data_IF_514116117267
#
_entry.id   IF_514116117267
#
_cell.length_a   1.000
_cell.length_b   1.000
_cell.length_c   1.000
_cell.angle_alpha   90.00
_cell.angle_beta   90.00
_cell.angle_gamma   90.00
#
_symmetry.space_group_name_H-M   'P 1'
#
loop_
_entity.id
_entity.type
_entity.pdbx_description
1 polymer ?
#
# COMPACT_ATOMS: atom_id res chain seq x y z
N UNK A 1 5.16 2.76 32.70
CA UNK A 1 4.82 1.74 33.85
C UNK A 1 6.28 1.67 34.00
N UNK A 2 6.76 0.80 35.13
CA UNK A 2 7.98 0.38 36.02
C UNK A 2 8.36 -1.13 34.96
N UNK A 3 7.39 -1.55 34.58
CA UNK A 3 7.44 -2.88 33.79
C UNK A 3 8.52 -3.28 33.46
N UNK A 4 9.20 -4.14 33.58
CA UNK A 4 10.52 -4.94 33.15
C UNK A 4 10.19 -5.71 32.01
N UNK A 5 10.54 -5.09 30.67
CA UNK A 5 9.83 -6.07 29.30
C UNK A 5 11.40 -6.15 28.52
N UNK A 6 12.42 -6.77 29.18
CA UNK A 6 13.86 -7.16 28.57
C UNK A 6 13.69 -8.81 28.37
N UNK A 7 12.81 -9.36 28.93
CA UNK A 7 12.72 -10.59 28.58
C UNK A 7 11.65 -10.84 27.77
N UNK A 8 10.34 -9.87 27.00
CA UNK A 8 9.92 -10.28 26.00
C UNK A 8 9.96 -10.20 25.01
N UNK A 9 9.72 -11.35 23.93
CA UNK A 9 9.81 -11.46 22.44
C UNK A 9 8.69 -11.73 21.59
N UNK A 10 7.70 -11.85 22.22
CA UNK A 10 6.23 -11.44 21.45
C UNK A 10 5.11 -10.50 21.98
N UNK A 11 5.10 -9.71 20.93
CA UNK A 11 3.82 -8.39 21.58
C UNK A 11 2.95 -8.49 20.68
N UNK A 12 2.61 -9.87 20.06
CA UNK A 12 1.73 -9.83 19.00
C UNK A 12 0.06 -9.28 19.84
N UNK A 13 -0.21 -8.26 19.20
CA UNK A 13 -1.83 -7.92 19.69
C UNK A 13 -1.80 -6.99 21.16
N UNK A 14 -0.83 -6.70 21.50
CA UNK A 14 -0.65 -6.27 23.29
C UNK A 14 -1.96 -5.29 23.41
N UNK A 15 -1.81 -4.68 22.83
CA UNK A 15 -2.75 -3.42 22.72
C UNK A 15 -4.07 -3.17 21.63
N UNK A 16 -4.43 -4.84 21.04
CA UNK A 16 -5.29 -4.64 20.40
C UNK A 16 -6.42 -4.66 20.45
N UNK A 17 -6.88 -3.34 19.62
CA UNK A 17 -8.49 -2.77 19.82
C UNK A 17 -8.43 -2.17 21.44
N UNK A 18 -7.45 -1.39 22.20
CA UNK A 18 -7.17 -0.95 22.80
C UNK A 18 -7.80 0.65 22.89
N UNK A 19 -8.59 1.28 21.86
CA UNK A 19 -8.88 2.29 21.61
C UNK A 19 -8.49 3.58 21.98
N UNK A 20 -8.72 3.52 23.41
CA UNK A 20 -8.08 4.47 24.56
C UNK A 20 -6.81 4.65 25.22
N UNK A 21 -6.04 3.62 24.99
CA UNK A 21 -5.07 3.34 24.76
C UNK A 21 -3.54 4.58 24.05
N UNK A 22 -3.00 5.41 25.28
CA UNK A 22 -2.24 6.49 24.84
C UNK A 22 -1.19 6.80 26.11
N UNK A 23 -0.83 5.64 26.54
CA UNK A 23 0.05 6.31 27.83
C UNK A 23 1.66 5.64 27.17
N UNK A 24 2.78 6.66 27.81
CA UNK A 24 4.07 6.32 27.59
C UNK A 24 4.80 5.54 27.97
N UNK A 25 5.36 4.70 26.72
CA UNK A 25 5.88 3.64 26.75
C UNK A 25 7.45 3.46 26.39
N UNK A 26 7.88 4.37 26.21
CA UNK A 26 9.10 4.66 25.06
C UNK A 26 10.55 4.20 25.98
N UNK A 27 10.43 4.31 26.82
CA UNK A 27 11.49 3.22 28.13
C UNK A 27 11.17 1.86 27.89
N UNK A 28 10.45 1.24 27.08
CA UNK A 28 10.47 -0.32 27.11
C UNK A 28 10.95 -1.05 26.22
N UNK A 29 12.06 -1.79 26.96
CA UNK A 29 13.24 -2.76 26.32
C UNK A 29 12.28 -3.61 25.75
N UNK A 30 12.87 -3.56 24.01
CA UNK A 30 12.04 -3.68 22.75
C UNK A 30 13.60 -4.87 22.09
N UNK A 31 14.49 -4.67 22.85
CA UNK A 31 15.85 -5.45 22.30
C UNK A 31 15.64 -7.20 21.74
N UNK A 32 14.82 -7.71 22.46
CA UNK A 32 14.49 -9.26 22.67
C UNK A 32 13.00 -9.44 21.55
N UNK A 33 12.54 -8.17 20.97
CA UNK A 33 10.80 -8.42 20.27
C UNK A 33 11.28 -9.01 19.13
N UNK A 34 10.59 -10.29 18.46
CA UNK A 34 10.27 -10.55 17.38
C UNK A 34 9.77 -11.10 16.30
N UNK A 35 8.48 -10.51 17.53
CA UNK A 35 7.32 -10.42 16.62
C UNK A 35 5.89 -9.62 17.41
N UNK A 36 5.92 -8.43 16.90
CA UNK A 36 5.13 -7.03 16.63
C UNK A 36 4.12 -7.03 16.10
N UNK A 37 3.12 -8.00 15.64
CA UNK A 37 2.01 -8.04 14.66
C UNK A 37 0.81 -7.71 15.81
N UNK A 38 -0.21 -6.96 14.62
CA UNK A 38 -0.74 -6.07 15.35
C UNK A 38 -1.23 -5.44 16.46
N UNK A 39 0.12 -5.23 17.30
CA UNK A 39 0.67 -4.88 18.93
C UNK A 39 -1.02 -3.52 19.24
N UNK A 40 -0.71 -2.38 17.67
CA UNK A 40 -1.63 -1.60 18.09
C UNK A 40 -3.09 -1.27 17.51
N UNK A 41 -3.39 -2.95 16.64
CA UNK A 41 -4.28 -2.73 16.07
C UNK A 41 -5.27 -2.15 16.47
N UNK A 42 -5.88 -1.07 15.90
CA UNK A 42 -7.53 -0.34 16.68
C UNK A 42 -7.23 0.27 17.94
N UNK A 43 -5.94 0.62 17.92
CA UNK A 43 -5.45 1.36 19.26
C UNK A 43 -5.88 3.26 18.79
N UNK A 44 -7.27 3.51 18.47
CA UNK A 44 -7.24 4.62 17.69
C UNK A 44 -6.98 6.13 18.60
N UNK A 45 -6.29 5.62 19.51
CA UNK A 45 -6.09 7.14 20.23
C UNK A 45 -4.08 7.12 20.61
N UNK A 46 -3.95 5.86 20.10
CA UNK A 46 -2.43 5.77 20.41
C UNK A 46 -1.49 6.51 19.44
N UNK A 47 -0.43 7.34 19.88
CA UNK A 47 0.22 8.33 19.50
C UNK A 47 1.06 8.61 20.02
N UNK A 48 2.25 8.01 20.86
CA UNK A 48 3.72 7.83 21.41
C UNK A 48 4.50 7.60 21.19
N UNK A 49 5.54 8.41 21.35
CA UNK A 49 6.93 8.46 20.62
C UNK A 49 7.34 6.98 21.09
N UNK A 50 7.34 6.15 20.08
CA UNK A 50 8.48 4.78 19.85
C UNK A 50 9.69 4.75 19.14
N UNK A 51 10.29 5.46 18.68
CA UNK A 51 11.36 5.87 17.92
C UNK A 51 12.54 5.44 18.37
N UNK A 52 12.60 5.58 19.26
CA UNK A 52 13.58 4.59 20.36
C UNK A 52 13.99 3.57 20.71
N UNK A 53 12.40 2.40 19.95
CA UNK A 53 12.95 0.82 20.35
C UNK A 53 13.61 0.28 19.39
N UNK A 54 14.29 -0.59 19.96
CA UNK A 54 15.11 -1.29 19.49
C UNK A 54 14.38 -2.67 18.70
N UNK A 55 14.20 -2.49 17.23
CA UNK A 55 13.75 -3.19 16.46
C UNK A 55 14.21 -4.50 15.79
N UNK A 56 15.99 -4.30 15.88
CA UNK A 56 16.94 -5.17 15.40
C UNK A 56 16.83 -6.81 15.09
N UNK A 57 15.84 -7.32 16.48
CA UNK A 57 15.70 -8.76 15.86
C UNK A 57 13.70 -8.74 15.75
N UNK A 58 13.25 -7.92 15.27
CA UNK A 58 11.72 -8.06 14.85
C UNK A 58 11.54 -8.45 13.62
N UNK A 59 10.80 -9.69 13.17
CA UNK A 59 11.08 -10.14 11.47
C UNK A 59 9.43 -10.29 11.69
N UNK A 60 8.60 -9.91 12.25
CA UNK A 60 7.22 -9.51 11.32
C UNK A 60 6.33 -8.11 12.52
N UNK A 61 5.98 -7.20 11.57
CA UNK A 61 4.86 -5.95 11.76
C UNK A 61 4.18 -6.25 11.21
N UNK A 62 3.67 -7.10 11.09
CA UNK A 62 2.12 -7.17 10.62
C UNK A 62 0.84 -6.66 10.79
N UNK A 63 -0.11 -5.99 10.66
CA UNK A 63 -1.41 -5.60 11.27
C UNK A 63 -0.47 -4.61 12.71
N UNK A 64 0.51 -4.35 12.61
CA UNK A 64 0.59 -3.74 13.84
C UNK A 64 -0.03 -2.18 14.01
N UNK A 65 -0.27 -1.43 13.07
CA UNK A 65 -0.94 0.06 13.29
C UNK A 65 -2.51 0.11 12.49
N UNK A 66 -3.14 -0.86 12.43
CA UNK A 66 -4.14 -1.19 11.61
C UNK A 66 -4.54 -0.04 12.26
N UNK A 67 -5.89 0.53 11.83
CA UNK A 67 -6.89 1.39 12.71
C UNK A 67 -6.18 2.31 14.15
N UNK A 68 -4.51 2.33 14.06
CA UNK A 68 -4.08 3.33 14.89
C UNK A 68 -4.37 4.80 14.30
N UNK A 69 -5.45 5.61 14.44
CA UNK A 69 -6.17 6.75 13.34
C UNK A 69 -5.56 7.50 13.51
N UNK A 70 -4.49 8.13 14.74
CA UNK A 70 -3.82 9.19 14.64
C UNK A 70 -2.32 9.37 14.91
N UNK A 71 -1.76 7.70 14.80
CA UNK A 71 -0.38 7.58 15.43
C UNK A 71 0.25 8.58 14.03
N UNK A 72 1.28 9.12 13.97
CA UNK A 72 2.02 9.88 13.80
C UNK A 72 3.55 9.97 14.30
N UNK A 73 4.14 9.17 14.65
CA UNK A 73 5.76 9.43 15.41
C UNK A 73 6.57 9.16 14.54
N UNK A 74 7.54 9.65 14.85
CA UNK A 74 8.60 8.95 13.94
C UNK A 74 9.21 8.02 14.55
N UNK A 75 9.42 6.74 13.68
CA UNK A 75 9.71 5.77 13.16
C UNK A 75 10.81 5.06 12.23
N UNK A 76 11.51 6.19 11.77
CA UNK A 76 12.29 6.51 10.46
C UNK A 76 13.82 5.28 11.17
N UNK A 77 13.98 5.66 11.98
CA UNK A 77 15.74 4.91 12.42
C UNK A 77 15.29 3.88 13.44
N UNK A 78 13.60 2.57 12.77
CA UNK A 78 14.00 1.06 13.11
C UNK A 78 14.61 0.38 12.10
N UNK A 79 15.32 -0.34 12.64
CA UNK A 79 15.77 -1.71 11.95
C UNK A 79 15.14 -2.28 11.20
N UNK A 80 14.89 -2.21 10.16
CA UNK A 80 13.96 -3.24 9.19
C UNK A 80 14.35 -4.64 8.50
N UNK A 81 16.02 -4.76 8.74
CA UNK A 81 16.69 -5.62 7.89
C UNK A 81 16.43 -7.48 8.09
N UNK A 82 15.68 -7.44 9.19
CA UNK A 82 15.38 -8.58 9.43
C UNK A 82 13.53 -8.95 9.40
N UNK A 83 12.73 -7.58 9.06
CA UNK A 83 11.01 -8.01 8.98
C UNK A 83 11.07 -8.91 7.38
N UNK A 84 10.19 -9.60 7.57
CA UNK A 84 9.61 -9.94 6.06
C UNK A 84 8.08 -9.66 6.00
N UNK A 85 7.86 -10.01 7.26
CA UNK A 85 5.88 -9.84 7.34
C UNK A 85 5.70 -8.29 7.51
N UNK A 86 5.40 -7.20 6.36
CA UNK A 86 4.47 -6.03 7.05
C UNK A 86 3.36 -5.94 6.00
N UNK A 87 2.52 -6.96 6.08
CA UNK A 87 1.05 -6.25 5.71
C UNK A 87 0.21 -5.68 6.24
N UNK A 88 -0.43 -4.99 5.66
CA UNK A 88 -1.36 -4.24 6.32
C UNK A 88 -0.86 -3.42 7.39
N UNK A 89 0.55 -3.03 7.59
CA UNK A 89 1.44 -2.45 8.72
C UNK A 89 0.32 -0.68 8.94
N UNK A 90 0.29 -0.31 8.06
CA UNK A 90 -0.45 0.89 7.90
C UNK A 90 -1.63 1.04 7.66
N UNK A 91 -2.65 -0.10 7.78
CA UNK A 91 -3.94 0.17 6.96
C UNK A 91 -4.62 0.90 7.92
N UNK A 92 -5.18 1.93 7.38
CA UNK A 92 -6.38 2.75 8.59
C UNK A 92 -5.97 3.47 9.25
N UNK A 93 -4.35 4.02 9.27
CA UNK A 93 -3.92 4.54 10.15
C UNK A 93 -3.86 6.12 9.07
N UNK A 94 -4.90 6.69 9.99
CA UNK A 94 -5.52 8.17 9.16
C UNK A 94 -4.37 9.44 8.58
N UNK A 95 -3.75 9.64 9.93
CA UNK A 95 -2.66 10.41 10.66
C UNK A 95 -1.84 10.21 10.14
N UNK A 96 -0.97 8.68 9.75
CA UNK A 96 0.65 8.47 9.37
C UNK A 96 1.30 9.07 8.31
N UNK A 97 2.63 9.88 8.30
CA UNK A 97 2.88 10.69 7.36
C UNK A 97 4.42 10.74 7.91
N UNK A 98 4.77 9.74 8.52
CA UNK A 98 6.58 9.87 8.85
C UNK A 98 7.05 9.47 7.71
N UNK A 99 8.39 9.71 7.71
CA UNK A 99 9.59 9.61 6.77
C UNK A 99 10.01 8.22 6.91
N UNK A 100 10.02 6.70 6.03
CA UNK A 100 10.48 5.88 6.52
C UNK A 100 11.30 5.15 5.08
N UNK A 101 11.50 6.24 4.62
CA UNK A 101 12.44 6.04 2.88
C UNK A 101 14.17 4.97 3.54
N UNK A 102 14.38 4.84 4.47
CA UNK A 102 15.75 4.61 5.21
C UNK A 102 15.06 2.87 5.61
N UNK A 103 14.00 2.74 5.66
CA UNK A 103 14.18 1.18 5.94
C UNK A 103 14.53 0.33 4.77
N UNK A 104 14.64 -0.94 5.33
CA UNK A 104 15.48 -1.93 4.51
C UNK A 104 13.88 -2.78 4.41
N UNK A 105 13.86 -3.09 3.04
CA UNK A 105 12.87 -3.94 2.75
C UNK A 105 13.13 -5.27 1.40
N UNK A 106 14.08 -5.66 1.57
CA UNK A 106 15.21 -6.52 0.63
C UNK A 106 14.54 -7.82 1.42
N UNK A 107 13.99 -8.22 2.76
CA UNK A 107 13.34 -9.25 2.99
C UNK A 107 11.95 -9.65 2.81
N UNK A 108 11.39 -8.03 2.22
CA UNK A 108 9.79 -8.43 2.34
C UNK A 108 9.22 -8.99 1.07
N UNK A 109 8.40 -10.37 0.80
CA UNK A 109 8.03 -10.65 -0.21
C UNK A 109 6.20 -10.36 -0.53
N UNK A 110 5.79 -9.84 0.86
CA UNK A 110 4.43 -9.31 0.37
C UNK A 110 4.41 -7.76 1.11
N UNK A 111 3.30 -6.92 -0.36
CA UNK A 111 3.10 -5.85 0.79
C UNK A 111 1.91 -5.22 0.66
N UNK A 112 0.93 -6.66 1.22
CA UNK A 112 -0.62 -6.10 0.67
C UNK A 112 -1.12 -5.17 1.67
N UNK A 113 -1.68 -4.29 1.29
CA UNK A 113 -2.41 -3.04 2.14
C UNK A 113 -1.50 -2.28 2.93
N UNK A 114 -0.21 -2.38 2.61
CA UNK A 114 0.54 -1.69 3.85
C UNK A 114 0.11 -0.45 4.32
N UNK A 115 -0.32 1.07 3.16
CA UNK A 115 -0.67 1.98 3.05
C UNK A 115 -2.16 1.70 2.82
N UNK A 116 -2.95 1.10 3.25
CA UNK A 116 -4.55 0.95 2.53
C UNK A 116 -5.09 1.79 3.51
N UNK A 117 -6.10 3.09 2.73
CA UNK A 117 -6.75 3.99 3.75
C UNK A 117 -5.83 5.17 4.84
N UNK A 118 -4.31 4.90 4.29
CA UNK A 118 -3.45 5.56 5.53
C UNK A 118 -3.95 7.21 4.31
N UNK A 119 -4.57 7.48 4.55
CA UNK A 119 -4.94 9.02 3.55
C UNK A 119 -4.18 10.53 3.67
N UNK A 120 -2.73 10.68 4.90
CA UNK A 120 -2.49 11.44 5.23
C UNK A 120 -0.71 10.72 4.40
N UNK A 121 -0.63 9.56 3.90
CA UNK A 121 0.69 8.89 3.65
C UNK A 121 1.04 9.75 2.38
N UNK A 122 2.24 10.14 2.56
CA UNK A 122 3.08 10.69 1.08
C UNK A 122 4.27 11.01 0.98
N UNK A 123 5.24 10.06 1.71
CA UNK A 123 6.91 9.87 2.12
C UNK A 123 6.97 9.37 1.04
N UNK A 124 8.52 9.72 0.85
CA UNK A 124 9.04 9.28 -0.33
C UNK A 124 10.05 7.59 0.17
N UNK A 125 9.09 6.47 -0.73
CA UNK A 125 9.68 5.13 -0.50
C UNK A 125 10.24 5.17 -2.14
N UNK A 126 10.41 5.58 -2.92
CA UNK A 126 10.57 4.68 -3.72
C UNK A 126 12.14 4.18 -3.77
N UNK A 127 12.89 4.33 -2.39
CA UNK A 127 14.43 3.38 -2.39
C UNK A 127 14.07 2.41 -1.74
N UNK A 128 12.85 2.07 -1.75
CA UNK A 128 12.68 0.50 -0.65
C UNK A 128 12.69 -0.51 -1.99
N UNK A 129 13.60 -1.55 -1.50
CA UNK A 129 13.69 -2.75 -2.51
C UNK A 129 12.94 -3.36 -2.23
N UNK A 130 11.96 -3.53 -3.54
CA UNK A 130 11.19 -4.14 -4.27
C UNK A 130 10.86 -5.81 -4.99
N UNK A 131 12.35 -5.78 -5.19
CA UNK A 131 12.85 -6.83 -5.51
C UNK A 131 11.83 -8.59 -5.19
N UNK A 132 12.12 -8.77 -4.17
CA UNK A 132 11.41 -10.16 -3.59
C UNK A 132 10.15 -9.52 -3.81
N UNK A 133 9.43 -9.01 -3.49
CA UNK A 133 7.81 -8.50 -3.51
C UNK A 133 7.17 -9.35 -4.78
N UNK A 134 6.19 -10.13 -4.60
CA UNK A 134 5.47 -11.28 -5.03
C UNK A 134 3.63 -10.82 -5.36
N UNK A 135 3.34 -9.95 -3.77
CA UNK A 135 2.42 -9.44 -3.77
C UNK A 135 1.76 -7.74 -3.80
N UNK A 136 1.03 -7.05 -4.16
CA UNK A 136 1.24 -6.27 -3.85
C UNK A 136 -0.46 -5.65 -3.79
N UNK A 137 -1.32 -6.17 -3.60
CA UNK A 137 -3.25 -6.36 -3.53
C UNK A 137 -2.96 -5.17 -2.54
N UNK A 138 -3.85 -4.02 -2.70
CA UNK A 138 -4.34 -3.12 -1.81
C UNK A 138 -3.43 -2.29 -1.57
N UNK A 139 -1.91 -2.25 -2.10
CA UNK A 139 -1.03 -1.32 -1.18
C UNK A 139 -1.31 -0.05 -0.94
N UNK A 140 -1.90 0.92 -2.10
CA UNK A 140 -2.20 1.96 -1.27
C UNK A 140 -3.60 2.49 -2.09
N UNK A 141 -4.47 1.10 -1.69
CA UNK A 141 -6.30 1.68 -1.75
C UNK A 141 -6.47 2.64 -0.60
N UNK A 142 -7.22 3.58 -1.28
CA UNK A 142 -7.68 4.41 -0.70
C UNK A 142 -6.83 5.54 -0.05
N UNK A 143 -5.29 5.40 -0.27
CA UNK A 143 -4.65 6.37 0.62
C UNK A 143 -4.33 7.79 -0.69
N UNK A 144 -5.57 8.58 -0.36
CA UNK A 144 -5.81 9.72 -1.35
C UNK A 144 -4.90 10.46 -1.32
N UNK A 145 -3.57 10.85 -0.81
CA UNK A 145 -2.73 11.75 -0.62
C UNK A 145 -1.04 11.10 -1.44
N UNK A 146 -1.44 9.93 -1.56
CA UNK A 146 -0.08 9.29 -1.76
C UNK A 146 0.60 9.84 -3.79
N UNK A 147 1.25 10.22 -3.71
CA UNK A 147 1.77 10.96 -5.08
C UNK A 147 3.20 10.84 -5.43
N UNK A 148 4.29 9.75 -4.57
CA UNK A 148 5.47 9.95 -4.89
C UNK A 148 6.19 9.23 -5.72
N UNK A 149 6.91 9.41 -6.39
CA UNK A 149 7.73 8.56 -7.80
C UNK A 149 8.31 7.08 -7.11
N UNK A 150 7.39 6.09 -7.59
CA UNK A 150 7.78 4.50 -7.04
C UNK A 150 8.37 4.01 -8.98
N UNK A 151 8.01 4.91 -10.18
CA UNK A 151 8.77 4.03 -11.09
C UNK A 151 10.17 3.31 -11.07
N UNK A 152 11.14 3.49 -10.18
CA UNK A 152 12.40 2.97 -9.42
C UNK A 152 12.41 1.71 -9.53
N UNK A 153 10.94 0.85 -8.86
CA UNK A 153 10.87 -0.25 -7.89
C UNK A 153 10.66 -1.33 -8.91
N UNK A 154 11.66 -2.60 -8.69
CA UNK A 154 11.81 -3.89 -9.27
C UNK A 154 10.25 -4.43 -9.04
N UNK A 155 9.23 -4.65 -10.30
CA UNK A 155 8.20 -5.43 -10.53
C UNK A 155 8.34 -6.58 -10.93
N UNK A 156 9.41 -7.57 -11.29
CA UNK A 156 9.68 -8.46 -12.26
C UNK A 156 9.28 -9.55 -11.43
N UNK A 157 9.20 -10.13 -10.03
CA UNK A 157 8.74 -10.70 -9.31
C UNK A 157 7.41 -10.68 -8.99
N UNK A 158 6.57 -9.59 -9.11
CA UNK A 158 4.66 -9.47 -8.69
C UNK A 158 4.06 -10.02 -9.77
N UNK A 159 3.14 -11.04 -9.03
CA UNK A 159 2.08 -11.85 -9.73
C UNK A 159 0.83 -11.06 -9.58
N UNK A 160 0.48 -10.61 -8.50
CA UNK A 160 -0.83 -9.74 -8.17
C UNK A 160 -0.92 -7.88 -7.81
N UNK A 161 -1.32 -7.43 -8.52
CA UNK A 161 -1.30 -5.92 -8.44
C UNK A 161 -2.85 -5.08 -7.95
N UNK A 162 -3.52 -6.39 -8.01
CA UNK A 162 -5.05 -5.86 -7.72
C UNK A 162 -4.96 -5.01 -6.76
N UNK A 163 -6.17 -3.76 -6.99
CA UNK A 163 -6.86 -3.04 -6.31
C UNK A 163 -5.35 -2.21 -5.57
N UNK A 164 -4.58 -2.10 -6.52
CA UNK A 164 -3.42 -0.81 -5.73
C UNK A 164 -3.63 0.25 -5.40
N UNK A 165 -4.17 1.48 -6.61
CA UNK A 165 -4.25 1.79 -6.42
C UNK A 165 -5.52 2.80 -6.54
N UNK A 166 -6.79 1.77 -6.29
CA UNK A 166 -8.30 1.29 -5.62
C UNK A 166 -8.58 2.99 -5.16
N UNK A 167 -9.37 3.83 -5.78
CA UNK A 167 -10.23 4.80 -4.90
C UNK A 167 -11.45 5.01 -5.01
N UNK A 168 -12.69 4.23 -4.98
CA UNK A 168 -13.49 4.55 -4.76
C UNK A 168 -14.78 4.43 -3.73
N UNK A 169 -15.66 5.37 -3.64
CA UNK A 169 -16.35 5.70 -2.57
C UNK A 169 -18.12 5.12 -3.06
N UNK A 170 -18.94 4.41 -2.26
CA UNK A 170 -19.87 3.73 -2.59
C UNK A 170 -21.20 4.95 -2.37
N UNK A 171 -20.69 6.21 -1.45
CA UNK A 171 -21.69 6.99 -0.95
C UNK A 171 -21.23 8.40 -1.54
N UNK A 172 -20.66 8.81 -2.68
CA UNK A 172 -20.59 10.00 -3.21
C UNK A 172 -21.61 9.99 -4.16
N UNK A 173 -22.24 11.05 -3.17
CA UNK A 173 -22.61 12.10 -4.41
C UNK A 173 -21.65 12.80 -5.12
N UNK A 174 -21.33 12.81 -6.21
CA UNK A 174 -20.31 13.49 -7.12
C UNK A 174 -20.12 15.09 -6.96
N UNK A 175 -20.80 15.47 -6.11
CA UNK A 175 -20.36 16.99 -5.53
C UNK A 175 -19.80 17.33 -4.00
N UNK A 176 -19.60 16.22 -3.42
CA UNK A 176 -18.65 16.26 -2.19
C UNK A 176 -17.35 17.02 -2.11
N UNK A 177 -16.86 17.88 -2.11
CA UNK A 177 -15.88 18.43 -2.56
C UNK A 177 -14.64 18.68 -0.93
N UNK A 178 -15.66 18.16 0.05
CA UNK A 178 -14.84 18.30 1.64
C UNK A 178 -14.01 16.98 1.22
N UNK A 179 -14.05 16.05 1.11
CA UNK A 179 -13.52 14.66 0.61
C UNK A 179 -12.30 14.74 -0.22
N UNK A 180 -10.99 14.13 -0.01
CA UNK A 180 -10.13 13.92 -0.44
C UNK A 180 -10.30 13.46 -2.08
N UNK A 181 -9.70 13.81 -2.74
CA UNK A 181 -9.55 13.34 -4.31
C UNK A 181 -8.38 12.27 -4.16
N UNK A 182 -7.81 10.85 -5.19
CA UNK A 182 -7.20 10.48 -5.44
C UNK A 182 -5.62 11.23 -6.52
N UNK A 183 -4.66 11.16 -5.54
CA UNK A 183 -4.01 12.10 -5.92
C UNK A 183 -2.37 11.55 -6.89
N UNK A 184 -2.20 9.72 -6.62
CA UNK A 184 -1.62 9.52 -7.71
C UNK A 184 -1.40 9.21 -9.57
N UNK A 185 -0.77 9.90 -9.90
CA UNK A 185 -0.06 10.17 -11.25
C UNK A 185 1.12 10.09 -11.59
N UNK A 186 2.08 8.95 -11.28
CA UNK A 186 3.11 9.20 -11.38
C UNK A 186 4.13 8.17 -12.21
N UNK A 187 4.59 8.44 -12.87
CA UNK A 187 5.30 7.68 -13.78
C UNK A 187 6.06 6.26 -13.53
N UNK A 188 4.71 5.27 -14.15
CA UNK A 188 5.14 3.82 -13.64
C UNK A 188 5.60 3.27 -15.09
N UNK A 189 5.38 3.20 -16.14
CA UNK A 189 5.54 2.73 -17.45
C UNK A 189 6.67 1.68 -17.69
N UNK A 190 7.94 2.27 -16.73
CA UNK A 190 8.75 0.73 -17.07
C UNK A 190 9.09 -0.36 -15.53
N UNK A 191 7.40 -0.43 -15.06
CA UNK A 191 7.31 -1.82 -14.54
C UNK A 191 7.44 -3.08 -15.16
N UNK A 192 7.99 -3.54 -14.97
CA UNK A 192 7.83 -4.97 -15.27
C UNK A 192 6.77 -5.88 -14.94
N UNK A 193 5.69 -6.24 -15.68
CA UNK A 193 4.21 -6.47 -15.83
C UNK A 193 4.35 -8.22 -16.41
N UNK A 194 5.45 -8.58 -16.74
CA UNK A 194 5.22 -9.91 -17.21
C UNK A 194 4.93 -11.32 -16.48
N UNK A 195 5.13 -11.19 -15.10
CA UNK A 195 4.49 -12.30 -14.23
C UNK A 195 3.45 -11.65 -13.51
N UNK A 196 2.49 -10.58 -13.69
CA UNK A 196 1.68 -10.57 -13.29
C UNK A 196 -0.16 -10.63 -13.83
N UNK A 197 -0.54 -11.44 -13.51
CA UNK A 197 -2.28 -12.15 -13.66
C UNK A 197 -2.84 -11.41 -13.09
N UNK A 198 -2.76 -10.50 -12.25
CA UNK A 198 -4.41 -10.18 -11.68
C UNK A 198 -4.07 -8.12 -11.63
N UNK A 199 -5.14 -7.80 -12.57
CA UNK A 199 -4.39 -6.11 -12.26
C UNK A 199 -5.90 -6.09 -12.17
N UNK A 200 -7.21 -6.54 -11.53
CA UNK A 200 -8.84 -6.24 -11.33
C UNK A 200 -8.49 -4.63 -10.16
N UNK A 201 -9.36 -4.06 -10.50
CA UNK A 201 -9.36 -2.57 -9.87
C UNK A 201 -8.22 -2.11 -9.68
N UNK A 202 -7.01 -1.82 -10.23
CA UNK A 202 -5.71 -1.61 -10.13
C UNK A 202 -5.90 0.19 -10.02
N UNK A 203 -7.08 0.80 -11.01
CA UNK A 203 -6.75 2.36 -10.94
C UNK A 203 -8.28 2.46 -10.88
N UNK A 204 -9.43 2.16 -9.93
CA UNK A 204 -10.81 2.63 -9.77
C UNK A 204 -10.53 3.59 -9.33
N UNK A 205 -11.55 4.97 -10.07
CA UNK A 205 -11.73 6.33 -9.40
C UNK A 205 -10.49 6.94 -9.66
N UNK A 206 -9.54 6.58 -10.06
CA UNK A 206 -8.52 6.94 -9.95
C UNK A 206 -7.98 8.33 -10.78
N UNK A 207 -7.24 9.23 -10.97
CA UNK A 207 -6.52 10.07 -11.57
C UNK A 207 -5.57 10.09 -12.73
N UNK A 208 -5.17 8.59 -12.43
CA UNK A 208 -4.20 8.54 -13.31
C UNK A 208 -4.15 8.09 -14.73
N UNK A 209 -3.08 9.23 -15.63
CA UNK A 209 -2.93 9.16 -16.79
C UNK A 209 -1.45 8.86 -17.19
N UNK A 210 -0.72 8.33 -16.94
CA UNK A 210 0.75 7.72 -17.30
C UNK A 210 0.74 6.66 -18.58
N UNK A 211 1.66 6.99 -19.73
CA UNK A 211 2.24 6.06 -20.35
C UNK A 211 2.48 4.64 -19.61
N UNK A 212 1.86 3.28 -19.97
CA UNK A 212 1.55 2.08 -19.89
C UNK A 212 1.43 1.50 -20.57
N UNK A 213 1.81 1.99 -21.95
CA UNK A 213 2.16 1.07 -23.43
C UNK A 213 2.93 0.30 -23.56
N UNK A 214 3.80 0.05 -22.56
CA UNK A 214 4.91 -1.14 -22.77
C UNK A 214 4.74 -2.36 -21.91
N UNK A 215 3.75 -2.14 -20.42
CA UNK A 215 3.13 -2.79 -19.90
C UNK A 215 2.82 -4.59 -20.55
N UNK A 216 3.85 -5.78 -20.20
CA UNK A 216 3.58 -6.85 -20.80
C UNK A 216 2.29 -7.39 -19.97
N UNK A 217 0.98 -7.77 -21.29
CA UNK A 217 -0.41 -7.60 -19.92
C UNK A 217 -0.71 -10.02 -20.59
N UNK A 218 0.44 -9.56 -20.92
CA UNK A 218 0.36 -11.43 -21.91
C UNK A 218 0.01 -12.39 -21.00
N UNK A 219 0.55 -12.27 -20.13
CA UNK A 219 -0.25 -13.32 -18.34
C UNK A 219 -1.17 -13.28 -17.69
N UNK A 220 -1.90 -11.86 -18.21
CA UNK A 220 -3.28 -11.20 -17.39
C UNK A 220 -4.20 -12.07 -17.48
N UNK A 221 -4.53 -12.09 -16.35
CA UNK A 221 -6.24 -13.20 -17.00
C UNK A 221 -7.47 -12.57 -16.48
N UNK A 222 -7.45 -11.03 -15.10
CA UNK A 222 -8.27 -10.68 -14.45
C UNK A 222 -7.67 -9.17 -14.69
N UNK A 223 -8.85 -8.69 -15.51
CA UNK A 223 -8.72 -6.79 -15.51
C UNK A 223 -10.18 -6.09 -15.14
N UNK A 224 -11.23 -6.97 -14.56
CA UNK A 224 -12.13 -6.64 -13.80
C UNK A 224 -12.20 -5.23 -13.02
N UNK A 225 -12.60 -4.07 -13.85
CA UNK A 225 -13.11 -2.90 -12.97
C UNK A 225 -11.55 -1.87 -13.40
N UNK A 226 -10.91 -2.53 -14.41
CA UNK A 226 -8.98 -2.04 -13.98
C UNK A 226 -9.17 -0.46 -14.24
N UNK A 227 -9.88 0.45 -15.00
CA UNK A 227 -10.47 1.76 -14.97
C UNK A 227 -11.72 1.88 -14.47
N UNK A 228 -12.50 1.13 -14.08
CA UNK A 228 -13.64 2.01 -13.55
C UNK A 228 -13.86 3.29 -12.97
N UNK A 229 -14.37 4.17 -13.59
CA UNK A 229 -14.69 5.75 -12.92
C UNK A 229 -13.11 6.32 -13.34
N UNK A 230 -11.83 6.05 -14.29
CA UNK A 230 -10.82 6.30 -13.96
C UNK A 230 -10.97 7.54 -14.85
N UNK A 231 -11.79 8.77 -14.56
CA UNK A 231 -12.28 9.72 -15.69
C UNK A 231 -11.21 10.56 -16.28
N UNK A 232 -9.85 10.27 -15.84
CA UNK A 232 -9.00 11.01 -16.77
C UNK A 232 -7.70 10.50 -17.46
N UNK A 233 -8.23 8.99 -17.35
CA UNK A 233 -7.17 7.99 -18.29
C UNK A 233 -8.02 7.62 -19.44
N UNK A 234 -6.59 7.98 -20.54
CA UNK A 234 -6.75 8.30 -21.59
C UNK A 234 -5.58 7.82 -22.84
N UNK A 235 -4.48 6.96 -22.23
CA UNK A 235 -3.24 6.13 -22.85
C UNK A 235 -3.16 5.25 -23.78
N UNK A 236 -2.79 5.07 -24.96
CA UNK A 236 -2.66 4.05 -26.00
C UNK A 236 -2.46 2.69 -24.93
N UNK A 237 -2.94 2.04 -24.53
CA UNK A 237 -2.93 0.39 -24.48
C UNK A 237 -3.37 -0.24 -25.62
N UNK A 238 -3.39 -0.09 -27.26
CA UNK A 238 -3.60 -0.98 -27.77
C UNK A 238 -2.61 -2.23 -28.52
N UNK A 239 -1.63 -1.93 -27.62
CA UNK A 239 -0.19 -2.81 -27.91
C UNK A 239 -0.51 -3.88 -26.52
N UNK A 240 -1.32 -3.76 -25.65
CA UNK A 240 -1.80 -4.89 -24.71
C UNK A 240 -1.89 -6.04 -25.38
N UNK A 241 -1.58 -7.32 -24.56
CA UNK A 241 -1.97 -8.48 -24.99
C UNK A 241 -3.21 -8.85 -24.15
N UNK A 242 -4.36 -9.63 -24.65
CA UNK A 242 -5.22 -9.61 -24.56
C UNK A 242 -5.74 -11.44 -24.36
N UNK A 243 -5.06 -12.03 -24.62
CA UNK A 243 -5.86 -13.42 -25.66
C UNK A 243 -5.84 -13.89 -24.59
N UNK A 244 -4.79 -13.95 -22.71
CA UNK A 244 -5.33 -14.67 -21.79
C UNK A 244 -6.14 -14.40 -20.70
N UNK A 245 -7.04 -12.95 -21.24
CA UNK A 245 -7.60 -12.07 -20.06
C UNK A 245 -8.73 -13.03 -20.10
N UNK A 246 -9.80 -13.51 -18.87
CA UNK A 246 -11.28 -14.40 -18.94
C UNK A 246 -12.20 -13.13 -18.31
N UNK A 247 -11.65 -12.06 -17.58
CA UNK A 247 -12.96 -10.86 -17.02
C UNK A 247 -12.12 -9.14 -17.59
N UNK A 248 -13.12 -9.00 -18.32
CA UNK A 248 -12.90 -7.34 -18.37
C UNK A 248 -13.99 -6.60 -18.13
N UNK A 249 -15.15 -6.68 -17.16
CA UNK A 249 -16.39 -6.68 -16.53
C UNK A 249 -16.35 -5.04 -15.91
N UNK A 250 -16.65 -4.29 -16.88
CA UNK A 250 -17.00 -2.87 -16.12
C UNK A 250 -15.59 -2.19 -17.06
N UNK A 251 -14.86 -2.35 -17.18
CA UNK A 251 -12.95 -2.10 -17.17
C UNK A 251 -13.16 -0.88 -17.42
N UNK A 252 -13.80 -0.12 -18.69
CA UNK A 252 -14.12 1.23 -18.93
C UNK A 252 -15.50 1.75 -18.59
N UNK A 253 -16.03 1.42 -17.54
CA UNK A 253 -17.49 1.54 -16.73
C UNK A 253 -17.44 3.22 -16.33
N UNK A 254 -17.78 4.41 -16.98
CA UNK A 254 -17.54 6.01 -16.66
C UNK A 254 -16.17 6.37 -16.47
N UNK A 255 -15.50 5.81 -17.60
CA UNK A 255 -13.80 5.92 -17.57
C UNK A 255 -14.19 7.68 -19.33
N UNK A 256 -14.67 8.90 -18.34
CA UNK A 256 -15.12 9.59 -19.13
C UNK A 256 -14.29 10.30 -20.54
N UNK A 257 -13.00 10.37 -20.15
CA UNK A 257 -11.82 10.61 -21.13
C UNK A 257 -11.27 9.19 -22.18
N UNK A 258 -11.47 8.36 -21.83
CA UNK A 258 -10.96 7.45 -22.35
C UNK A 258 -11.54 7.18 -24.05
N UNK A 259 -10.75 7.31 -24.95
CA UNK A 259 -11.19 7.64 -26.54
C UNK A 259 -9.73 6.30 -27.27
N UNK A 260 -9.38 5.69 -26.95
CA UNK A 260 -8.22 5.24 -27.42
C UNK A 260 -8.79 3.52 -28.67
N UNK A 261 -8.17 3.46 -29.49
CA UNK A 261 -8.39 2.51 -30.31
C UNK A 261 -7.34 0.60 -29.54
N UNK A 262 -8.67 0.10 -29.23
CA UNK A 262 -8.75 -1.23 -28.48
C UNK A 262 -9.01 -1.93 -29.73
N UNK A 263 -9.17 -1.53 -31.05
CA UNK A 263 -9.71 -2.76 -32.09
C UNK A 263 -8.89 -3.78 -32.24
N UNK A 264 -7.49 -3.85 -31.23
CA UNK A 264 -6.69 -5.26 -31.94
C UNK A 264 -6.43 -6.37 -30.68
N UNK A 265 -6.99 -5.66 -29.82
CA UNK A 265 -7.62 -6.15 -28.78
C UNK A 265 -8.42 -8.11 -29.08
N UNK A 266 -7.86 -9.29 -28.73
CA UNK A 266 -8.34 -10.66 -29.34
C UNK A 266 -8.68 -11.13 -27.89
#
# INVERSE_FOLDING_TARGET
>A
GSWDTSNIYDWTGMFYNASSFNQNISSWDTSNASDMSGMFNGASAFNQDIGGWDTSNVTKMRDMFINALVFNKNIGNWDTSKVYDMNAMFAGALDFNQDISGWDTSNVSSMIQIFSQATSFNQNIGSWDTSNVTNMVGMFFGASSFNQDIGSWDTSNVTNMSNMFYFYREDCSENDLSKPSPAFNQDIGNWDTSKVTNMEGMFVGSVFNQDISSWDTSNVTEMEVMFYKASSFNQDISNWITSNVTNMSNMFYDADSFNQNIGSWD
#
